data_IF_439131555117
#
_entry.id   IF_439131555117
#
_cell.length_a   1.000
_cell.length_b   1.000
_cell.length_c   1.000
_cell.angle_alpha   90.00
_cell.angle_beta   90.00
_cell.angle_gamma   90.00
#
_symmetry.space_group_name_H-M   'P 1'
#
loop_
_entity.id
_entity.type
_entity.pdbx_description
1 polymer ?
#
# COMPACT_ATOMS: atom_id res chain seq x y z
N UNK A 1 -3.94 6.12 -3.62
CA UNK A 1 -4.10 5.26 -3.15
C UNK A 1 -3.45 4.21 -3.49
N UNK A 2 -2.51 3.51 -2.89
CA UNK A 2 -1.76 2.65 -3.17
C UNK A 2 -1.39 1.06 -3.09
N UNK A 3 -1.81 0.38 -3.41
CA UNK A 3 -1.92 -1.56 -3.08
C UNK A 3 -0.56 -2.02 -3.17
N UNK A 4 -0.14 -2.68 -2.27
CA UNK A 4 0.98 -3.83 -2.83
C UNK A 4 1.09 -5.11 -1.86
N UNK A 5 1.62 -6.37 -2.57
CA UNK A 5 2.10 -7.55 -1.68
C UNK A 5 2.80 -7.58 -1.91
N UNK A 6 3.70 -8.52 -0.74
CA UNK A 6 4.53 -8.43 -0.02
C UNK A 6 4.63 -10.30 -0.22
N UNK A 7 5.52 -10.63 -1.00
CA UNK A 7 5.39 -12.50 -0.94
C UNK A 7 6.93 -12.79 -0.28
N UNK A 8 6.51 -13.49 0.66
CA UNK A 8 8.02 -14.34 1.84
C UNK A 8 8.14 -15.53 0.89
N UNK A 9 9.07 -15.58 1.13
CA UNK A 9 10.14 -16.85 0.86
C UNK A 9 9.60 -18.17 1.54
N UNK A 10 9.53 -19.10 1.12
CA UNK A 10 9.19 -20.21 2.19
C UNK A 10 8.95 -20.54 3.23
N UNK A 11 8.15 -20.73 3.90
CA UNK A 11 8.76 -21.03 5.89
C UNK A 11 8.95 -19.62 6.19
N UNK A 12 9.66 -18.59 5.72
CA UNK A 12 10.30 -17.75 6.81
C UNK A 12 8.94 -16.79 6.97
N UNK A 13 7.47 -16.90 7.48
CA UNK A 13 6.93 -16.69 8.25
C UNK A 13 6.79 -14.89 8.02
N UNK A 14 6.94 -14.45 7.79
CA UNK A 14 7.15 -13.15 7.56
C UNK A 14 6.37 -11.85 8.38
N UNK A 15 5.01 -12.56 7.70
CA UNK A 15 3.80 -11.93 8.81
C UNK A 15 3.72 -11.57 10.13
N UNK A 16 4.39 -13.03 11.12
CA UNK A 16 4.85 -13.12 12.23
C UNK A 16 6.37 -12.39 12.76
N UNK A 17 6.60 -12.64 11.82
CA UNK A 17 8.33 -11.84 11.96
C UNK A 17 8.20 -10.19 12.00
N UNK A 18 7.29 -9.83 10.98
CA UNK A 18 6.90 -8.21 10.90
C UNK A 18 6.34 -7.59 11.78
N UNK A 19 5.28 -8.37 12.44
CA UNK A 19 4.28 -8.00 13.55
C UNK A 19 4.70 -7.83 15.18
N UNK A 20 5.93 -8.70 15.54
CA UNK A 20 6.69 -9.21 15.96
C UNK A 20 7.96 -8.06 16.36
N UNK A 21 8.78 -7.47 15.18
CA UNK A 21 9.41 -6.22 14.77
C UNK A 21 8.94 -5.19 15.29
N UNK A 22 7.45 -4.74 14.87
CA UNK A 22 6.68 -4.03 15.57
C UNK A 22 6.21 -3.57 16.85
N UNK A 23 5.72 -4.93 17.29
CA UNK A 23 5.78 -4.62 18.92
C UNK A 23 6.98 -4.67 19.41
N UNK A 24 8.35 -5.23 19.57
CA UNK A 24 9.81 -5.21 19.77
C UNK A 24 10.38 -3.76 19.59
N UNK A 25 9.32 -2.51 19.02
CA UNK A 25 9.98 -1.38 18.25
C UNK A 25 11.46 -1.88 17.19
N UNK A 26 11.64 -3.09 16.71
CA UNK A 26 13.34 -3.25 16.06
C UNK A 26 12.95 -2.37 14.77
N UNK A 27 11.22 -2.24 14.03
CA UNK A 27 10.97 -1.52 12.88
C UNK A 27 10.57 0.27 13.84
N UNK A 28 11.08 0.41 14.51
CA UNK A 28 11.03 1.71 15.18
C UNK A 28 10.10 2.75 14.85
N UNK A 29 10.18 3.21 13.61
CA UNK A 29 9.35 4.29 12.96
C UNK A 29 7.99 3.89 12.85
N UNK A 30 7.89 2.46 12.55
CA UNK A 30 6.73 1.60 11.99
C UNK A 30 6.15 1.25 13.83
N UNK A 31 4.66 1.33 13.78
CA UNK A 31 3.78 0.66 15.00
C UNK A 31 2.52 -0.16 14.37
N UNK A 32 1.70 -0.99 15.46
CA UNK A 32 0.68 -1.41 15.07
C UNK A 32 -0.71 -0.74 15.68
N UNK A 33 -1.16 -0.51 15.28
CA UNK A 33 -2.88 0.35 15.97
C UNK A 33 -3.89 -0.77 15.08
N UNK A 34 -5.12 -0.82 15.95
CA UNK A 34 -6.58 -1.33 15.72
C UNK A 34 -6.27 -2.52 16.03
N UNK A 35 -5.52 -3.46 17.26
CA UNK A 35 -5.24 -4.76 17.60
C UNK A 35 -4.40 -5.58 16.50
N UNK A 36 -3.65 -4.54 15.65
CA UNK A 36 -2.45 -4.96 14.82
C UNK A 36 -2.88 -4.86 13.22
N UNK A 37 -4.78 -4.77 12.72
CA UNK A 37 -5.04 -4.63 11.61
C UNK A 37 -4.65 -3.14 10.64
N UNK A 38 -3.57 -2.34 11.75
CA UNK A 38 -3.24 -1.26 10.75
C UNK A 38 -1.15 -1.03 11.38
N UNK A 39 -0.93 -0.74 10.10
CA UNK A 39 0.44 -0.34 10.13
C UNK A 39 0.48 1.07 10.23
N UNK A 40 1.07 1.96 10.98
CA UNK A 40 1.21 3.51 11.39
C UNK A 40 2.88 3.67 11.07
N UNK A 41 3.09 5.20 10.70
CA UNK A 41 4.19 5.67 11.09
C UNK A 41 4.07 6.46 12.58
N UNK A 42 5.31 6.51 13.18
CA UNK A 42 5.79 7.10 14.34
C UNK A 42 6.03 9.40 14.03
N UNK A 43 6.28 9.10 12.74
CA UNK A 43 5.87 10.75 12.58
C UNK A 43 4.96 10.89 12.13
N UNK A 44 4.54 12.20 12.44
CA UNK A 44 3.26 12.30 12.12
C UNK A 44 3.08 13.54 10.48
N UNK A 45 4.22 13.48 9.97
CA UNK A 45 4.54 13.86 8.78
C UNK A 45 4.06 13.11 7.33
N UNK A 46 4.07 11.68 8.28
CA UNK A 46 3.98 10.19 6.63
C UNK A 46 2.08 10.17 7.70
N UNK A 47 1.75 10.95 7.12
CA UNK A 47 0.17 11.06 7.20
C UNK A 47 -0.56 9.63 6.57
N UNK A 48 -1.29 8.82 7.06
CA UNK A 48 -2.20 7.69 6.95
C UNK A 48 -1.49 6.69 7.68
N UNK A 49 -2.71 5.22 7.25
CA UNK A 49 -1.74 3.96 7.69
C UNK A 49 -2.14 2.81 6.80
N UNK A 50 -1.43 1.51 6.72
CA UNK A 50 -1.34 0.82 5.85
C UNK A 50 -2.18 -0.37 6.74
N UNK A 51 -3.73 -0.67 5.83
CA UNK A 51 -4.11 -2.15 6.01
C UNK A 51 -3.20 -3.02 5.33
N UNK A 52 -3.26 -4.28 6.78
CA UNK A 52 -2.56 -5.22 5.91
C UNK A 52 -3.13 -6.91 6.18
N UNK A 53 -3.37 -7.68 5.43
CA UNK A 53 -3.37 -9.10 5.72
C UNK A 53 -2.88 -9.82 5.71
N UNK A 54 -2.35 -11.24 5.52
CA UNK A 54 -2.19 -12.43 4.93
C UNK A 54 -2.81 -13.32 4.70
N UNK A 55 -2.43 -14.27 4.07
CA UNK A 55 -2.82 -15.81 3.56
C UNK A 55 -1.74 -15.98 2.56
N UNK A 56 -1.35 -17.42 2.86
CA UNK A 56 -0.47 -18.70 2.27
C UNK A 56 1.13 -17.69 1.41
N UNK A 57 1.44 -16.83 2.37
CA UNK A 57 2.87 -16.53 2.45
C UNK A 57 2.79 -15.44 1.71
N UNK A 58 1.08 -14.68 1.34
CA UNK A 58 1.24 -13.27 0.97
C UNK A 58 0.52 -12.34 1.59
N UNK A 59 1.19 -11.53 2.13
CA UNK A 59 0.99 -10.33 2.98
C UNK A 59 0.59 -8.89 1.34
N UNK A 60 -0.67 -9.14 1.44
CA UNK A 60 -1.40 -7.98 0.90
C UNK A 60 -1.86 -6.52 2.27
N UNK A 61 -1.20 -5.69 1.15
CA UNK A 61 -1.08 -4.18 1.89
C UNK A 61 -1.93 -3.03 0.95
N UNK A 62 -2.83 -2.19 1.73
CA UNK A 62 -3.47 -1.22 1.10
C UNK A 62 -2.88 0.30 1.97
N UNK A 63 -2.71 0.62 0.89
CA UNK A 63 -1.92 2.16 1.92
C UNK A 63 -3.14 3.20 1.69
N UNK A 64 -3.33 4.13 2.35
CA UNK A 64 -4.77 4.92 3.07
C UNK A 64 -4.34 6.45 3.48
N UNK A 65 -4.10 7.54 3.01
CA UNK A 65 -3.95 8.97 3.91
C UNK A 65 -5.26 9.24 3.35
N UNK A 66 -6.19 9.48 4.51
CA UNK A 66 -7.30 9.92 4.19
C UNK A 66 -7.22 11.51 4.14
N UNK A 67 -6.30 12.07 5.32
CA UNK A 67 -6.56 13.48 5.30
C UNK A 67 -5.48 14.47 4.55
N UNK A 68 -4.59 13.49 3.62
CA UNK A 68 -3.59 14.25 2.78
C UNK A 68 -3.75 13.40 1.62
N UNK A 69 -4.80 13.39 0.87
CA UNK A 69 -4.35 12.30 -0.51
C UNK A 69 -2.76 12.60 -1.39
N UNK A 70 -2.33 12.29 -2.05
CA UNK A 70 -1.03 11.82 -2.84
C UNK A 70 0.17 12.00 -1.62
N UNK A 71 0.17 11.42 -0.48
CA UNK A 71 1.12 11.47 0.32
C UNK A 71 1.49 9.99 0.91
N UNK A 72 0.09 8.96 0.30
CA UNK A 72 0.15 7.47 0.17
C UNK A 72 1.84 7.11 -0.03
N UNK A 73 2.37 7.35 -1.29
CA UNK A 73 3.94 7.54 -1.50
C UNK A 73 4.76 7.19 -0.20
N UNK A 74 4.91 8.43 0.52
CA UNK A 74 5.95 8.56 1.60
C UNK A 74 5.72 7.79 2.53
N UNK A 75 4.75 7.18 2.78
CA UNK A 75 4.29 6.31 3.64
C UNK A 75 4.94 4.83 3.09
N UNK A 76 4.20 4.65 2.17
CA UNK A 76 4.75 3.12 1.39
C UNK A 76 6.38 2.97 1.06
N UNK A 77 7.42 4.31 0.63
CA UNK A 77 8.56 4.10 0.56
C UNK A 77 9.58 3.72 1.96
N UNK A 78 8.77 4.58 2.87
CA UNK A 78 9.36 4.22 4.00
C UNK A 78 9.54 2.85 4.42
N UNK A 79 8.07 2.54 4.22
CA UNK A 79 7.87 0.85 4.85
C UNK A 79 8.73 -0.27 4.04
N UNK A 80 8.61 0.31 2.58
CA UNK A 80 9.48 -0.65 2.25
C UNK A 80 11.14 -0.59 2.09
N UNK A 81 11.72 1.01 1.88
CA UNK A 81 12.61 0.70 2.68
C UNK A 81 13.09 0.32 3.57
N UNK A 82 12.33 0.13 4.98
CA UNK A 82 12.47 -0.54 6.19
C UNK A 82 12.74 -2.12 5.97
N UNK A 83 11.60 -2.29 4.78
CA UNK A 83 11.88 -4.13 4.37
C UNK A 83 12.82 -4.57 3.56
N UNK A 84 13.87 -3.86 2.79
CA UNK A 84 14.86 -4.13 2.50
C UNK A 84 16.19 -3.98 3.00
N UNK A 85 16.12 -3.04 4.03
CA UNK A 85 16.96 -3.18 5.22
C UNK A 85 17.10 -3.79 5.84
N UNK A 86 16.04 -4.39 6.66
CA UNK A 86 15.99 -5.43 7.78
C UNK A 86 16.02 -6.71 7.78
N UNK A 87 14.60 -7.25 6.16
CA UNK A 87 14.02 -8.23 6.25
C UNK A 87 14.21 -8.48 4.41
N UNK A 88 15.45 -8.17 3.76
CA UNK A 88 15.49 -8.76 2.24
C UNK A 88 15.39 -10.01 2.07
N UNK A 89 16.16 -10.79 3.03
CA UNK A 89 16.64 -12.06 2.87
C UNK A 89 15.64 -13.10 2.97
N UNK A 90 14.32 -12.46 3.68
CA UNK A 90 13.05 -13.06 4.14
C UNK A 90 11.32 -12.89 2.89
N UNK A 91 12.37 -11.82 2.25
CA UNK A 91 11.46 -11.40 0.89
C UNK A 91 11.65 -11.93 -0.64
N UNK A 92 10.01 -12.70 -1.28
CA UNK A 92 10.86 -13.07 -2.58
C UNK A 92 10.83 -12.16 -3.27
N UNK A 93 9.43 -11.75 -3.57
CA UNK A 93 9.15 -10.21 -4.20
C UNK A 93 7.85 -9.25 -3.45
N UNK A 94 7.83 -7.74 -4.29
CA UNK A 94 6.81 -7.03 -3.69
C UNK A 94 6.46 -6.47 -4.83
N UNK A 95 5.19 -6.80 -5.07
CA UNK A 95 4.45 -6.04 -6.21
C UNK A 95 4.01 -5.26 -5.96
N UNK A 96 3.41 -3.75 -6.75
CA UNK A 96 2.95 -2.76 -6.65
C UNK A 96 1.97 -2.21 -7.65
N UNK A 97 0.57 -1.59 -7.12
CA UNK A 97 -0.41 -1.50 -7.68
C UNK A 97 -0.63 -0.11 -7.60
N UNK A 98 -1.00 0.86 -8.55
CA UNK A 98 -1.52 2.20 -8.58
C UNK A 98 -2.64 2.43 -8.83
N UNK A 99 -3.84 2.93 -8.01
CA UNK A 99 -5.17 2.71 -8.40
C UNK A 99 -4.91 4.23 -8.61
N UNK A 100 -4.99 4.31 -10.43
CA UNK A 100 -5.29 5.39 -11.21
C UNK A 100 -6.69 4.86 -11.98
N UNK A 101 -7.46 6.28 -12.08
CA UNK A 101 -8.41 5.85 -13.15
C UNK A 101 -8.03 5.62 -14.12
N UNK A 102 -8.86 4.50 -15.09
CA UNK A 102 -8.74 3.80 -16.09
C UNK A 102 -8.59 5.82 -16.96
N UNK A 103 -8.15 5.87 -18.14
CA UNK A 103 -8.42 7.03 -18.78
C UNK A 103 -9.42 7.52 -19.17
N UNK A 104 -10.09 7.80 -18.85
CA UNK A 104 -11.41 8.01 -19.89
C UNK A 104 -11.32 8.26 -21.12
N UNK A 105 -11.90 7.21 -21.77
CA UNK A 105 -12.03 7.01 -23.39
C UNK A 105 -12.31 8.03 -23.88
N UNK A 106 -12.04 8.48 -24.96
CA UNK A 106 -12.37 10.03 -25.27
C UNK A 106 -13.91 10.11 -25.54
N UNK A 107 -14.15 11.00 -24.79
CA UNK A 107 -15.47 11.50 -24.75
C UNK A 107 -16.42 11.34 -26.13
N UNK A 108 -17.01 10.62 -26.61
CA UNK A 108 -18.12 10.13 -27.78
C UNK A 108 -18.67 11.42 -27.80
N UNK A 109 -18.00 12.54 -29.11
CA UNK A 109 -18.68 13.49 -29.10
C UNK A 109 -20.50 13.02 -29.60
N UNK A 110 -21.08 13.75 -29.37
CA UNK A 110 -22.90 13.77 -29.55
C UNK A 110 -22.50 14.32 -30.40
N UNK A 111 -23.70 13.41 -31.65
CA UNK A 111 -23.92 13.66 -32.74
C UNK A 111 -24.42 14.90 -32.74
N UNK A 112 -23.95 15.90 -34.06
CA UNK A 112 -25.11 16.98 -33.94
C UNK A 112 -26.27 16.53 -34.80
N UNK A 113 -27.12 16.95 -33.89
CA UNK A 113 -28.47 16.29 -34.94
C UNK A 113 -28.80 17.65 -36.28
N UNK A 114 -28.23 16.84 -37.90
CA UNK A 114 -28.74 17.37 -38.92
C UNK A 114 -30.30 18.25 -38.38
N UNK A 115 -30.03 19.34 -38.95
CA UNK A 115 -30.79 20.49 -39.08
C UNK A 115 -31.49 19.95 -40.39
N UNK A 116 -32.67 19.54 -40.15
CA UNK A 116 -33.80 18.75 -41.28
C UNK A 116 -34.05 20.29 -42.07
N UNK A 117 -33.39 20.60 -43.02
CA UNK A 117 -34.55 21.88 -44.14
C UNK A 117 -35.42 21.49 -44.48
N UNK A 118 -36.40 22.79 -44.60
CA UNK A 118 -37.90 22.88 -45.14
C UNK A 118 -37.28 23.18 -46.74
#
# INVERSE_FOLDING_TARGET
MIRFQVIERRGANLYQVLRGAMRSKELRTFYLAMHGRRVCHTNPSYSGWMRWSHADGVITCQVVSPRQPGTEWRLFSAFVGRLADRFADLIQCVNIQFNGPLPKGPLKRRPKRARRKR
#
